data_IF_694621463257
#
_entry.id   IF_694621463257
#
_cell.length_a   1.000
_cell.length_b   1.000
_cell.length_c   1.000
_cell.angle_alpha   90.00
_cell.angle_beta   90.00
_cell.angle_gamma   90.00
#
_symmetry.space_group_name_H-M   'P 1'
#
loop_
_entity.id
_entity.type
_entity.pdbx_description
1 polymer ?
#
# COMPACT_ATOMS: atom_id res chain seq x y z
N UNK A 1 16.18 -14.98 -32.32
CA UNK A 1 16.21 -13.26 -31.94
C UNK A 1 14.29 -13.18 -31.57
N UNK A 2 14.32 -13.49 -30.09
CA UNK A 2 13.04 -13.97 -29.79
C UNK A 2 12.88 -12.31 -28.89
N UNK A 3 11.95 -11.91 -29.76
CA UNK A 3 10.84 -10.78 -29.17
C UNK A 3 10.24 -11.17 -28.23
N UNK A 4 10.44 -11.03 -26.82
CA UNK A 4 10.06 -11.23 -25.75
C UNK A 4 9.35 -9.81 -25.33
N UNK A 5 8.49 -9.21 -26.22
CA UNK A 5 7.70 -7.92 -26.18
C UNK A 5 7.05 -8.42 -24.83
N UNK A 6 7.42 -8.27 -23.71
CA UNK A 6 6.78 -8.02 -22.57
C UNK A 6 6.02 -6.23 -22.52
N UNK A 7 4.49 -6.59 -23.07
CA UNK A 7 3.87 -5.49 -23.07
C UNK A 7 4.12 -4.25 -21.88
N UNK A 8 5.21 -3.63 -21.87
CA UNK A 8 4.96 -2.28 -20.23
C UNK A 8 4.26 -2.17 -20.45
N UNK A 9 3.07 -2.23 -19.73
CA UNK A 9 1.27 -1.82 -19.67
C UNK A 9 2.01 0.39 -19.59
N UNK A 10 1.96 0.80 -20.64
CA UNK A 10 1.71 2.14 -20.26
C UNK A 10 0.72 2.85 -19.58
N UNK A 11 1.05 2.89 -18.17
CA UNK A 11 0.31 3.68 -16.93
C UNK A 11 -0.60 5.18 -17.89
N UNK A 12 0.34 5.37 -18.40
CA UNK A 12 -0.33 7.00 -18.75
C UNK A 12 -1.30 6.80 -19.99
N UNK A 13 -1.28 5.55 -20.93
CA UNK A 13 -1.97 5.35 -21.83
C UNK A 13 -3.12 4.85 -21.35
N UNK A 14 -3.46 3.85 -20.37
CA UNK A 14 -4.47 2.91 -19.59
C UNK A 14 -5.08 4.13 -19.27
N UNK A 15 -4.48 4.82 -18.22
CA UNK A 15 -5.61 5.97 -17.26
C UNK A 15 -6.03 6.98 -18.09
N UNK A 16 -5.49 7.64 -19.35
CA UNK A 16 -5.97 8.16 -20.05
C UNK A 16 -7.09 7.38 -20.79
N UNK A 17 -7.36 6.25 -21.19
CA UNK A 17 -8.25 5.26 -21.48
C UNK A 17 -9.39 5.38 -20.56
N UNK A 18 -9.36 5.27 -19.32
CA UNK A 18 -10.28 4.83 -18.49
C UNK A 18 -10.61 6.02 -18.24
N UNK A 19 -10.11 7.03 -18.00
CA UNK A 19 -10.79 8.27 -17.45
C UNK A 19 -11.59 9.31 -18.63
N UNK A 20 -10.89 8.69 -19.65
CA UNK A 20 -11.67 9.24 -21.07
C UNK A 20 -13.14 8.54 -21.36
N UNK A 21 -13.45 6.76 -20.68
CA UNK A 21 -14.42 6.41 -21.35
C UNK A 21 -15.61 7.08 -20.03
N UNK A 22 -14.98 7.19 -18.66
CA UNK A 22 -16.00 7.47 -17.68
C UNK A 22 -16.47 8.55 -17.93
N UNK A 23 -15.48 9.97 -18.35
CA UNK A 23 -16.55 11.07 -18.34
C UNK A 23 -16.83 11.52 -19.49
N UNK A 24 -16.98 10.32 -20.57
CA UNK A 24 -17.89 10.33 -22.16
C UNK A 24 -19.25 10.14 -21.09
N UNK A 25 -19.68 9.30 -20.49
CA UNK A 25 -20.82 9.14 -19.77
C UNK A 25 -21.07 9.08 -18.43
N UNK A 26 -20.30 10.15 -18.02
CA UNK A 26 -20.74 10.62 -16.59
C UNK A 26 -20.62 12.06 -16.29
N UNK A 27 -21.06 12.74 -16.39
CA UNK A 27 -21.12 14.35 -15.44
C UNK A 27 -20.49 14.49 -14.27
N UNK A 28 -19.26 15.28 -14.64
CA UNK A 28 -18.46 15.73 -13.08
C UNK A 28 -18.02 17.02 -12.75
N UNK A 29 -18.02 17.92 -12.09
CA UNK A 29 -17.84 19.28 -11.56
C UNK A 29 -15.91 19.26 -12.45
N UNK A 30 -15.45 19.96 -13.36
CA UNK A 30 -14.71 20.87 -13.64
C UNK A 30 -13.47 20.24 -12.49
N UNK A 31 -13.99 20.61 -11.05
CA UNK A 31 -13.06 20.45 -9.92
C UNK A 31 -12.44 19.10 -10.01
N UNK A 32 -13.18 18.38 -10.12
CA UNK A 32 -13.21 16.86 -9.43
C UNK A 32 -12.49 15.91 -10.78
N UNK A 33 -11.94 16.62 -12.14
CA UNK A 33 -11.19 15.68 -12.77
C UNK A 33 -10.32 15.53 -12.89
N UNK A 34 -9.40 16.36 -11.73
CA UNK A 34 -7.76 15.82 -11.19
C UNK A 34 -7.85 15.10 -10.48
N UNK A 35 -8.93 15.01 -9.29
CA UNK A 35 -9.07 13.79 -8.33
C UNK A 35 -9.21 12.46 -8.95
N UNK A 36 -10.30 12.89 -9.95
CA UNK A 36 -10.10 11.04 -10.52
C UNK A 36 -9.50 10.22 -11.54
N UNK A 37 -8.52 11.42 -12.24
CA UNK A 37 -7.22 11.48 -12.65
C UNK A 37 -6.12 10.51 -11.92
N UNK A 38 -5.86 11.32 -10.68
CA UNK A 38 -5.56 10.76 -9.29
C UNK A 38 -5.43 9.76 -8.79
N UNK A 39 -6.96 9.77 -8.49
CA UNK A 39 -7.32 8.25 -7.68
C UNK A 39 -7.52 6.76 -8.93
N UNK A 40 -7.48 6.91 -10.59
CA UNK A 40 -7.18 5.91 -11.21
C UNK A 40 -5.66 5.93 -11.42
N UNK A 41 -5.18 7.03 -11.71
CA UNK A 41 -3.06 6.83 -11.72
C UNK A 41 -2.90 5.69 -10.62
N UNK A 42 -3.01 6.32 -9.21
CA UNK A 42 -2.82 5.57 -7.72
C UNK A 42 -3.40 3.95 -7.90
N UNK A 43 -4.78 3.69 -7.77
CA UNK A 43 -5.19 2.49 -8.26
C UNK A 43 -4.20 1.53 -8.96
N UNK A 44 -3.95 1.68 -10.30
CA UNK A 44 -3.20 0.78 -11.57
C UNK A 44 -1.70 0.83 -11.06
N UNK A 45 -1.12 2.13 -10.46
CA UNK A 45 -0.18 1.89 -10.17
C UNK A 45 0.16 1.00 -9.22
N UNK A 46 -0.56 1.08 -8.09
CA UNK A 46 -0.68 0.07 -6.85
C UNK A 46 -1.31 -1.14 -6.96
N UNK A 47 -1.91 -1.45 -8.24
CA UNK A 47 -1.68 -3.34 -8.75
C UNK A 47 -0.71 -3.78 -9.29
N UNK A 48 0.87 -2.48 -9.78
CA UNK A 48 1.73 -3.77 -9.79
C UNK A 48 2.78 -3.56 -8.18
N UNK A 49 2.23 -3.29 -7.24
CA UNK A 49 2.55 -3.05 -6.13
C UNK A 49 2.26 -4.22 -5.29
N UNK A 50 3.40 -5.56 -5.07
CA UNK A 50 2.92 -6.17 -3.62
C UNK A 50 2.14 -5.85 -2.65
N UNK A 51 1.19 -6.47 -2.16
CA UNK A 51 0.69 -5.62 -1.12
C UNK A 51 1.37 -5.99 0.07
N UNK A 52 1.42 -4.71 0.51
CA UNK A 52 2.21 -4.72 1.84
C UNK A 52 2.16 -6.17 3.04
N UNK A 53 3.33 -6.39 3.85
CA UNK A 53 2.87 -7.52 4.69
C UNK A 53 2.16 -7.04 5.45
N UNK A 54 0.65 -7.94 5.89
CA UNK A 54 0.08 -7.39 7.27
C UNK A 54 1.19 -7.60 8.54
N UNK A 55 1.39 -6.25 8.87
CA UNK A 55 2.20 -6.28 10.33
C UNK A 55 1.28 -6.94 11.28
N UNK A 56 2.52 -8.64 11.53
CA UNK A 56 2.17 -9.23 12.49
C UNK A 56 1.68 -8.70 13.77
N UNK A 57 0.49 -8.91 14.88
CA UNK A 57 0.48 -7.45 15.98
C UNK A 57 1.86 -8.17 16.60
N UNK A 58 2.52 -7.42 17.11
CA UNK A 58 3.25 -7.86 18.25
C UNK A 58 3.06 -8.35 19.55
N UNK A 59 3.34 -9.85 19.95
CA UNK A 59 2.86 -10.33 21.15
C UNK A 59 4.14 -10.41 21.90
N UNK A 60 3.82 -9.55 22.92
CA UNK A 60 5.10 -9.31 24.18
C UNK A 60 5.63 -10.69 24.48
N UNK A 61 6.98 -10.57 24.45
CA UNK A 61 7.54 -11.83 24.61
C UNK A 61 6.97 -12.20 26.56
N UNK A 62 6.87 -11.50 27.28
CA UNK A 62 6.58 -11.53 28.59
C UNK A 62 5.05 -10.55 28.57
N UNK A 63 4.47 -11.03 29.78
CA UNK A 63 3.10 -10.07 30.43
C UNK A 63 3.79 -8.63 30.91
N UNK A 64 3.22 -7.48 30.54
CA UNK A 64 3.79 -6.06 30.62
C UNK A 64 3.83 -5.70 32.18
N UNK A 65 3.10 -6.70 32.96
CA UNK A 65 3.01 -5.99 34.02
C UNK A 65 4.18 -7.07 35.25
N UNK A 66 4.97 -8.26 33.99
CA UNK A 66 5.90 -8.62 34.97
C UNK A 66 7.16 -8.16 33.89
N UNK A 67 7.44 -7.72 33.27
CA UNK A 67 8.44 -6.64 32.47
C UNK A 67 9.12 -6.01 33.66
N UNK A 68 9.05 -5.55 34.72
CA UNK A 68 9.64 -4.79 35.44
C UNK A 68 9.59 -5.29 36.68
N UNK A 69 10.73 -5.97 37.17
CA UNK A 69 11.04 -6.49 38.52
C UNK A 69 12.24 -5.75 39.16
N UNK A 70 11.93 -5.70 40.68
CA UNK A 70 12.78 -5.06 41.44
C UNK A 70 14.76 -4.79 41.03
N UNK A 71 14.76 -6.22 40.43
CA UNK A 71 16.36 -6.55 40.33
C UNK A 71 16.66 -6.28 39.04
N UNK A 72 15.82 -6.40 37.80
CA UNK A 72 16.07 -6.68 36.43
C UNK A 72 14.45 -5.71 35.55
N UNK A 73 15.10 -5.27 34.30
CA UNK A 73 13.57 -5.01 33.45
C UNK A 73 13.91 -6.35 32.25
N UNK A 74 12.87 -6.72 31.96
CA UNK A 74 12.39 -7.59 30.79
C UNK A 74 12.29 -6.29 29.47
N UNK A 75 12.98 -6.82 28.39
CA UNK A 75 12.30 -6.04 27.07
C UNK A 75 11.19 -6.89 26.37
N UNK A 76 9.82 -6.06 25.86
CA UNK A 76 9.16 -6.52 25.74
C UNK A 76 8.83 -7.41 23.83
N UNK A 77 10.48 -6.64 23.55
CA UNK A 77 10.66 -7.40 22.06
C UNK A 77 10.86 -8.44 21.45
N UNK A 78 12.17 -8.96 23.00
CA UNK A 78 13.27 -9.37 22.75
C UNK A 78 13.20 -10.88 24.09
N UNK A 79 12.72 -10.80 25.31
CA UNK A 79 12.09 -10.64 25.82
C UNK A 79 14.07 -11.04 27.35
N UNK A 80 14.57 -10.43 26.72
CA UNK A 80 15.98 -10.06 27.46
C UNK A 80 15.97 -9.49 28.75
N UNK A 81 17.11 -9.64 29.97
CA UNK A 81 17.04 -9.15 31.03
C UNK A 81 18.32 -7.66 30.95
N UNK A 82 17.72 -6.70 31.59
CA UNK A 82 18.71 -5.79 31.78
C UNK A 82 18.45 -4.72 33.29
#
# INVERSE_FOLDING_TARGET
MDEDTSKEVDLLELTAHIVSAYVAKNRLPASGLADLIASVATSISGLSQPAAPVATPLVPAVNPKKSVTPDFIICLEDGKKF
#
